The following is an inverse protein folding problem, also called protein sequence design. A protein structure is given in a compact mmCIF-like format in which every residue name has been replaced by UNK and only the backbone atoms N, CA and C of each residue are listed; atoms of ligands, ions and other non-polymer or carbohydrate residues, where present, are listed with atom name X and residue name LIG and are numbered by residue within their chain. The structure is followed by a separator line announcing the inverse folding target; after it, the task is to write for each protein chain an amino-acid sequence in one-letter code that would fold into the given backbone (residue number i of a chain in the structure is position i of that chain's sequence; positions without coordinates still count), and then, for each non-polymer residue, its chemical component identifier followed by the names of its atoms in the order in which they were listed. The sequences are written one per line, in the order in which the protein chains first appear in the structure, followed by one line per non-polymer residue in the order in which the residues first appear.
data_IF_537024059588
#
_entry.id   IF_537024059588
#
_cell.length_a   1.000
_cell.length_b   1.000
_cell.length_c   1.000
_cell.angle_alpha   90.00
_cell.angle_beta   90.00
_cell.angle_gamma   90.00
#
_symmetry.space_group_name_H-M   'P 1'
#
loop_
_entity.id
_entity.type
_entity.pdbx_description
1 polymer ?
#
# COMPACT_ATOMS: atom_id res chain seq x y z
N UNK A 1 -19.44 -12.99 -7.13
CA UNK A 1 -17.93 -12.25 -7.33
C UNK A 1 -16.85 -12.45 -6.38
N UNK A 2 -15.80 -13.15 -6.24
CA UNK A 2 -15.00 -13.84 -5.39
C UNK A 2 -14.04 -12.45 -4.48
N UNK A 3 -14.18 -12.09 -3.20
CA UNK A 3 -13.50 -11.14 -2.38
C UNK A 3 -12.20 -11.70 -2.46
N UNK A 4 -11.27 -10.77 -3.22
CA UNK A 4 -9.62 -10.82 -2.99
C UNK A 4 -9.16 -11.09 -0.90
N UNK A 5 -9.90 -10.50 -0.35
CA UNK A 5 -9.76 -11.11 1.18
C UNK A 5 -11.03 -10.99 1.78
N UNK A 6 -11.04 -12.44 2.43
CA UNK A 6 -12.50 -13.37 2.96
C UNK A 6 -13.01 -12.68 3.74
N UNK A 7 -12.05 -12.34 4.93
CA UNK A 7 -12.52 -11.54 6.50
C UNK A 7 -13.17 -10.27 6.41
N UNK A 8 -13.68 -9.57 6.93
CA UNK A 8 -14.25 -8.40 7.11
C UNK A 8 -13.37 -7.94 8.90
N UNK A 9 -13.38 -6.67 8.83
CA UNK A 9 -12.93 -6.26 10.10
C UNK A 9 -14.29 -5.38 10.57
N UNK A 10 -14.72 -5.77 11.87
CA UNK A 10 -16.12 -5.45 12.74
C UNK A 10 -16.03 -4.59 13.41
N UNK A 11 -15.60 -3.11 13.83
CA UNK A 11 -15.68 -2.57 15.63
C UNK A 11 -17.09 -2.73 15.72
N UNK A 12 -17.03 -2.80 16.81
CA UNK A 12 -18.29 -3.12 17.68
C UNK A 12 -18.75 -1.49 18.40
N UNK A 13 -18.07 -1.05 18.37
CA UNK A 13 -18.57 0.49 18.59
C UNK A 13 -18.27 1.63 17.65
N UNK A 14 -18.64 2.96 17.43
CA UNK A 14 -18.11 3.48 16.31
C UNK A 14 -17.22 4.31 16.60
N UNK A 15 -16.11 4.71 16.68
CA UNK A 15 -14.95 6.15 16.77
C UNK A 15 -15.34 7.12 15.86
N UNK A 16 -14.12 8.05 15.96
CA UNK A 16 -14.21 9.38 14.98
C UNK A 16 -12.55 9.72 15.12
N UNK A 17 -11.85 10.37 13.80
CA UNK A 17 -10.91 11.23 14.09
C UNK A 17 -11.32 12.18 14.15
N UNK A 18 -10.25 13.27 15.53
CA UNK A 18 -10.39 14.55 15.42
C UNK A 18 -8.94 15.18 14.88
N UNK A 19 -8.05 14.33 13.90
CA UNK A 19 -7.39 14.55 13.13
C UNK A 19 -7.59 14.90 11.92
N UNK A 20 -7.06 15.60 11.14
CA UNK A 20 -6.86 15.35 9.57
C UNK A 20 -5.97 14.77 9.31
N UNK A 21 -6.09 13.49 8.90
CA UNK A 21 -5.30 12.21 8.50
C UNK A 21 -5.78 11.18 7.97
N UNK A 22 -4.96 10.33 7.06
CA UNK A 22 -5.85 9.16 6.52
C UNK A 22 -5.85 8.05 7.63
N UNK A 23 -6.68 7.16 7.30
CA UNK A 23 -7.33 5.92 8.59
C UNK A 23 -6.02 5.54 8.52
N UNK A 24 -5.49 4.71 7.46
CA UNK A 24 -3.86 4.22 7.55
C UNK A 24 -3.00 5.06 6.76
N UNK A 25 -1.94 4.75 7.69
CA UNK A 25 -0.65 5.93 6.80
C UNK A 25 -0.17 5.42 5.46
N UNK A 26 -0.12 4.32 5.35
CA UNK A 26 -0.20 4.01 3.78
C UNK A 26 -1.14 4.58 2.95
N UNK A 27 -1.87 5.61 3.52
CA UNK A 27 -3.02 5.32 2.07
C UNK A 27 -2.85 6.61 1.66
N UNK A 28 -1.29 7.94 2.18
CA UNK A 28 -1.41 9.07 1.22
C UNK A 28 0.48 8.82 1.33
N UNK A 29 1.16 9.49 0.58
CA UNK A 29 2.06 9.35 0.67
C UNK A 29 2.58 10.79 -0.26
N UNK A 30 4.14 11.38 0.20
CA UNK A 30 4.54 12.59 0.01
C UNK A 30 4.89 13.15 -1.13
N UNK A 31 5.46 12.29 -1.99
CA UNK A 31 5.91 11.92 -3.61
C UNK A 31 5.73 10.94 -4.14
N UNK A 32 5.46 11.26 -5.69
CA UNK A 32 4.94 9.76 -6.61
C UNK A 32 5.89 8.98 -6.52
N UNK A 33 6.92 8.84 -6.28
CA UNK A 33 8.49 8.21 -6.83
C UNK A 33 8.32 7.56 -5.14
N UNK A 34 7.46 7.68 -4.03
CA UNK A 34 7.58 7.38 -2.61
C UNK A 34 7.01 5.67 -2.71
N UNK A 35 6.54 5.27 -3.65
CA UNK A 35 5.29 4.72 -3.83
C UNK A 35 6.31 3.13 -4.11
N UNK A 36 7.64 3.66 -5.20
CA UNK A 36 8.64 2.90 -5.41
C UNK A 36 9.28 2.25 -4.79
N UNK A 37 9.98 3.02 -3.63
CA UNK A 37 10.66 2.77 -2.14
C UNK A 37 10.00 1.90 -1.22
N UNK A 38 10.57 0.58 -1.19
CA UNK A 38 10.07 -0.04 -0.43
C UNK A 38 10.60 0.13 1.12
N UNK A 39 11.16 1.45 1.43
CA UNK A 39 11.34 1.86 3.14
C UNK A 39 10.02 2.36 3.29
N UNK A 40 9.50 3.12 2.41
CA UNK A 40 7.93 3.58 2.47
C UNK A 40 7.01 2.50 3.32
N UNK A 41 7.18 1.51 3.28
CA UNK A 41 5.90 0.09 3.03
C UNK A 41 6.76 -0.65 4.34
N UNK A 42 7.86 0.10 4.68
CA UNK A 42 8.43 -1.45 5.86
C UNK A 42 9.38 -1.79 5.69
N UNK A 43 9.83 -1.69 4.54
CA UNK A 43 11.41 -2.21 4.04
C UNK A 43 11.04 -3.36 3.00
N UNK A 44 12.13 -4.36 2.52
CA UNK A 44 12.14 -4.82 2.08
C UNK A 44 11.60 -7.43 2.69
N UNK A 45 11.96 -6.64 4.48
CA UNK A 45 11.64 -8.19 5.01
C UNK A 45 10.43 -7.73 5.77
N UNK A 46 9.58 -6.62 5.32
CA UNK A 46 8.44 -6.42 5.73
C UNK A 46 7.21 -5.81 4.83
N UNK A 47 6.71 -6.21 4.27
CA UNK A 47 5.80 -6.25 3.20
C UNK A 47 4.19 -5.70 3.79
N UNK A 48 4.46 -4.09 3.73
CA UNK A 48 2.74 -3.83 4.14
C UNK A 48 1.73 -3.32 2.97
N UNK A 49 2.41 -3.80 2.10
CA UNK A 49 1.77 -3.91 0.82
C UNK A 49 0.73 -5.11 0.70
N UNK A 50 -0.09 -4.82 -0.16
CA UNK A 50 -1.18 -5.72 -0.51
C UNK A 50 -1.98 -5.60 -1.55
N UNK A 51 -2.18 -6.98 -2.54
CA UNK A 51 -2.83 -6.77 -3.41
C UNK A 51 -4.11 -5.96 -3.62
N UNK A 52 -4.25 -4.72 -4.32
CA UNK A 52 -5.31 -4.17 -4.00
C UNK A 52 -5.34 -2.76 -2.90
N UNK A 53 -4.45 -2.21 -2.74
CA UNK A 53 -3.82 -1.40 -1.90
C UNK A 53 -3.77 0.09 -2.69
N UNK A 54 -4.65 0.98 -2.98
CA UNK A 54 -4.99 2.63 -3.04
C UNK A 54 -4.22 3.57 -2.64
N UNK A 55 -3.18 3.97 -2.83
CA UNK A 55 -2.58 4.93 -2.26
C UNK A 55 -2.83 6.22 -2.98
N UNK A 56 -3.22 7.78 -2.46
CA UNK A 56 -3.12 8.77 -2.97
C UNK A 56 -1.44 9.51 -2.99
N UNK A 57 -1.11 10.57 -3.70
CA UNK A 57 0.19 10.96 -3.78
C UNK A 57 -0.49 12.80 -3.19
N UNK A 58 0.52 13.27 -2.79
CA UNK A 58 -0.06 15.14 -2.16
C UNK A 58 -0.09 15.45 -3.57
N UNK A 59 0.46 14.66 -4.92
CA UNK A 59 -0.34 15.77 -5.81
C UNK A 59 -1.76 15.41 -6.56
N UNK A 60 -2.33 14.64 -5.90
CA UNK A 60 -4.10 14.10 -6.17
C UNK A 60 -4.16 12.96 -7.16
N UNK A 61 -2.47 12.38 -7.04
CA UNK A 61 -2.92 10.85 -8.43
C UNK A 61 -3.44 9.95 -7.09
N UNK A 62 -3.62 9.21 -7.80
CA UNK A 62 -4.44 7.74 -7.30
C UNK A 62 -3.33 6.41 -7.99
N UNK A 63 -3.10 5.45 -7.15
CA UNK A 63 -2.09 4.67 -7.57
C UNK A 63 -2.73 2.90 -6.89
N UNK A 64 -2.79 2.07 -7.57
CA UNK A 64 -3.52 0.93 -7.22
C UNK A 64 -2.01 -0.43 -7.26
N UNK A 65 -1.97 -0.75 -6.26
CA UNK A 65 -0.79 -1.82 -5.87
C UNK A 65 -1.12 -2.91 -6.59
N UNK A 66 -0.47 -3.56 -7.93
CA UNK A 66 -0.72 -5.12 -8.47
C UNK A 66 0.06 -5.86 -8.65
N UNK A 67 1.02 -5.56 -7.40
CA UNK A 67 2.59 -6.58 -7.49
C UNK A 67 1.87 -7.40 -6.08
N UNK A 68 3.22 -8.94 -6.28
CA UNK A 68 2.92 -9.49 -5.09
C UNK A 68 3.03 -8.98 -3.41
N UNK A 69 2.26 -9.99 -2.75
CA UNK A 69 2.16 -9.49 -1.59
C UNK A 69 2.85 -10.62 -0.48
N UNK A 70 3.54 -10.34 0.78
CA UNK A 70 3.89 -11.32 1.44
C UNK A 70 5.56 -11.11 1.51
N UNK A 71 6.46 -11.37 2.27
CA UNK A 71 7.52 -10.81 2.66
C UNK A 71 8.35 -11.43 1.44
N UNK A 72 8.16 -12.61 1.16
CA UNK A 72 9.40 -13.65 0.44
C UNK A 72 8.89 -13.19 -1.19
N UNK A 73 8.00 -12.89 -1.36
CA UNK A 73 7.18 -12.95 -2.80
C UNK A 73 7.82 -11.27 -3.41
N UNK A 74 7.65 -10.08 -2.46
CA UNK A 74 7.79 -8.76 -2.34
C UNK A 74 9.28 -8.44 -2.42
N UNK A 75 9.99 -9.29 -2.47
CA UNK A 75 11.22 -9.22 -1.61
C UNK A 75 12.14 -9.65 -3.17
N UNK A 76 11.54 -10.54 -3.75
CA UNK A 76 11.71 -11.20 -4.89
C UNK A 76 11.37 -10.84 -6.07
N UNK A 77 10.35 -9.62 -5.80
CA UNK A 77 9.86 -8.86 -7.00
C UNK A 77 10.61 -7.59 -7.47
N UNK A 78 11.10 -7.10 -6.12
CA UNK A 78 12.09 -5.71 -6.79
C UNK A 78 13.41 -5.78 -7.20
N UNK A 79 13.57 -5.02 -8.13
CA UNK A 79 14.45 -4.61 -8.93
C UNK A 79 15.86 -3.65 -9.09
N UNK A 80 16.74 -3.74 -8.37
CA UNK A 80 17.73 -2.56 -7.95
C UNK A 80 17.25 -2.27 -7.05
N UNK A 81 17.04 -2.73 -6.21
CA UNK A 81 16.28 -2.40 -4.77
C UNK A 81 14.71 -1.63 -4.85
N UNK A 82 14.52 -1.51 -5.80
CA UNK A 82 13.05 -0.82 -5.87
C UNK A 82 11.82 -1.56 -6.31
N UNK A 83 10.54 -1.14 -6.09
CA UNK A 83 9.35 -1.85 -6.34
C UNK A 83 9.43 -1.36 -8.01
N UNK A 84 9.15 -2.52 -8.84
CA UNK A 84 8.98 -2.52 -10.18
C UNK A 84 7.78 -1.29 -10.49
N UNK A 85 7.93 -0.30 -11.27
CA UNK A 85 6.57 0.20 -11.78
C UNK A 85 5.48 -0.35 -12.33
N UNK A 86 5.69 -1.19 -12.79
CA UNK A 86 4.30 -2.48 -13.47
C UNK A 86 3.15 -2.82 -12.40
N UNK A 87 4.41 -2.58 -10.74
CA UNK A 87 3.46 -2.94 -9.84
C UNK A 87 2.19 -2.24 -9.87
N UNK A 88 2.74 -1.03 -10.16
CA UNK A 88 1.48 -0.01 -9.84
C UNK A 88 0.70 0.32 -11.02
N UNK A 89 -0.63 1.01 -10.69
CA UNK A 89 -1.34 0.97 -11.78
C UNK A 89 -2.10 2.38 -11.05
N UNK A 90 -2.27 3.33 -11.85
CA UNK A 90 -3.37 4.76 -11.84
C UNK A 90 -4.59 4.27 -12.18
#
# INVERSE_FOLDING_TARGET
MAKLYASNAEFGVSFKFTTARPLDDRLVVAQDTDIYDPATWGGANKCTLYTGLTVATSGGTLYTYTGPAGDADFAASLVAGKIPTKNWKV
#
